data_IF_402336307852
#
_entry.id   IF_402336307852
#
_cell.length_a   1.000
_cell.length_b   1.000
_cell.length_c   1.000
_cell.angle_alpha   90.00
_cell.angle_beta   90.00
_cell.angle_gamma   90.00
#
_symmetry.space_group_name_H-M   'P 1'
#
loop_
_entity.id
_entity.type
_entity.pdbx_description
1 polymer ?
#
# COMPACT_ATOMS: atom_id res chain seq x y z
N UNK A 1 34.68 -3.25 -34.38
CA UNK A 1 34.04 -2.84 -33.87
C UNK A 1 34.87 -2.26 -32.88
N UNK A 2 36.16 -1.08 -32.74
CA UNK A 2 36.74 -0.80 -31.36
C UNK A 2 38.17 -0.95 -31.37
N UNK A 3 38.57 0.16 -31.85
CA UNK A 3 40.09 0.13 -31.61
C UNK A 3 39.43 1.43 -30.19
N UNK A 4 39.25 1.41 -29.47
CA UNK A 4 38.88 2.23 -28.37
C UNK A 4 38.84 1.15 -27.27
N UNK A 5 39.85 1.16 -26.31
CA UNK A 5 39.98 0.27 -25.32
C UNK A 5 39.29 0.97 -24.11
N UNK A 6 37.86 1.26 -24.23
CA UNK A 6 36.27 1.41 -23.22
C UNK A 6 35.56 0.00 -22.60
N UNK A 7 35.70 -0.33 -21.78
CA UNK A 7 34.99 -1.03 -21.16
C UNK A 7 33.28 -0.82 -20.97
N UNK A 8 32.44 -1.71 -21.71
CA UNK A 8 31.13 -1.38 -21.26
C UNK A 8 30.49 -0.82 -20.25
N UNK A 9 31.33 -1.45 -19.08
CA UNK A 9 30.49 -0.62 -17.53
C UNK A 9 30.99 0.19 -17.47
N UNK A 10 32.04 1.16 -18.31
CA UNK A 10 32.27 2.93 -18.05
C UNK A 10 31.57 3.72 -18.95
N UNK A 11 30.68 3.05 -19.45
CA UNK A 11 30.16 3.90 -21.19
C UNK A 11 29.29 4.59 -20.33
N UNK A 12 28.41 4.07 -19.41
CA UNK A 12 27.42 5.51 -18.74
C UNK A 12 27.82 6.23 -18.04
N UNK A 13 28.99 6.44 -17.50
CA UNK A 13 29.81 7.38 -16.88
C UNK A 13 30.19 8.15 -17.26
N UNK A 14 30.91 7.60 -18.78
CA UNK A 14 31.70 8.61 -19.67
C UNK A 14 30.72 9.22 -20.23
N UNK A 15 29.73 8.83 -20.95
CA UNK A 15 28.67 9.28 -21.22
C UNK A 15 27.93 10.73 -20.51
N UNK A 16 27.50 10.47 -19.10
CA UNK A 16 27.35 11.67 -18.22
C UNK A 16 27.69 12.36 -18.16
N UNK A 17 29.67 12.36 -18.19
CA UNK A 17 30.55 13.40 -18.31
C UNK A 17 31.16 14.18 -19.49
N UNK A 18 30.48 14.02 -20.34
CA UNK A 18 30.24 14.68 -21.90
C UNK A 18 29.77 15.79 -21.60
N UNK A 19 28.62 15.87 -21.36
CA UNK A 19 27.55 17.63 -21.02
C UNK A 19 28.75 18.53 -19.92
N UNK A 20 28.79 17.94 -18.98
CA UNK A 20 30.09 18.73 -17.61
C UNK A 20 30.52 18.21 -16.69
N UNK A 21 31.28 18.91 -15.64
CA UNK A 21 31.76 18.37 -14.55
C UNK A 21 30.28 17.60 -13.76
N UNK A 22 30.66 16.52 -12.95
CA UNK A 22 29.39 16.21 -11.69
C UNK A 22 30.64 15.19 -10.69
N UNK A 23 29.97 15.20 -9.26
CA UNK A 23 30.19 14.73 -8.24
C UNK A 23 29.80 13.07 -8.67
N UNK A 24 30.46 12.33 -8.07
CA UNK A 24 30.12 10.83 -7.86
C UNK A 24 28.82 10.22 -7.57
N UNK A 25 28.33 11.64 -6.66
CA UNK A 25 26.68 11.00 -6.25
C UNK A 25 26.41 11.67 -7.22
N UNK A 26 26.40 12.74 -8.02
CA UNK A 26 24.96 13.29 -9.11
C UNK A 26 24.88 12.29 -10.12
N UNK A 27 26.79 11.27 -10.69
CA UNK A 27 26.38 10.78 -11.50
C UNK A 27 25.41 9.45 -11.04
N UNK A 28 25.97 8.84 -9.86
CA UNK A 28 25.32 7.54 -9.81
C UNK A 28 23.86 7.81 -9.24
N UNK A 29 23.01 9.02 -8.98
CA UNK A 29 21.85 9.44 -9.19
C UNK A 29 21.35 9.17 -10.67
N UNK A 30 22.03 9.60 -11.19
CA UNK A 30 21.64 10.41 -13.18
C UNK A 30 21.66 8.86 -13.88
N UNK A 31 22.92 7.99 -13.17
CA UNK A 31 22.79 6.23 -13.64
C UNK A 31 22.03 5.64 -13.07
N UNK A 32 21.13 5.67 -11.79
CA UNK A 32 20.64 4.79 -11.19
C UNK A 32 21.48 3.74 -10.43
N UNK A 33 22.53 4.09 -10.47
CA UNK A 33 23.59 3.21 -10.00
C UNK A 33 24.28 3.53 -8.48
N UNK A 34 24.49 2.39 -7.38
CA UNK A 34 25.06 2.64 -6.06
C UNK A 34 26.30 3.41 -6.02
N UNK A 35 26.49 4.28 -4.80
CA UNK A 35 27.70 5.27 -4.96
C UNK A 35 28.86 4.48 -4.80
N UNK A 36 29.16 3.63 -4.38
CA UNK A 36 30.51 2.13 -4.69
C UNK A 36 30.95 2.19 -5.85
N UNK A 37 29.28 1.39 -6.33
CA UNK A 37 29.78 1.14 -8.09
C UNK A 37 30.13 2.17 -8.95
N UNK A 38 29.75 3.38 -8.49
CA UNK A 38 29.97 4.55 -9.69
C UNK A 38 32.02 4.45 -9.15
N UNK A 39 31.73 4.82 -7.47
CA UNK A 39 32.83 5.73 -7.36
C UNK A 39 34.14 4.35 -7.88
N UNK A 40 33.83 2.78 -7.87
CA UNK A 40 34.76 2.34 -8.17
C UNK A 40 35.21 2.09 -10.33
N UNK A 41 34.24 2.47 -10.59
CA UNK A 41 34.11 2.68 -12.32
C UNK A 41 35.31 3.93 -12.72
N UNK A 42 34.55 5.17 -11.54
CA UNK A 42 35.61 6.22 -11.94
C UNK A 42 37.02 5.63 -11.66
N UNK A 43 37.88 5.20 -10.45
CA UNK A 43 38.84 5.36 -9.90
C UNK A 43 39.50 4.02 -11.04
N UNK A 44 38.52 3.21 -11.97
CA UNK A 44 39.80 2.21 -13.08
C UNK A 44 39.49 3.54 -14.48
N UNK A 45 38.92 4.19 -14.38
CA UNK A 45 38.75 5.61 -15.73
C UNK A 45 39.73 6.86 -15.27
N UNK A 46 40.16 6.67 -14.02
CA UNK A 46 40.83 7.97 -13.68
C UNK A 46 42.23 6.90 -14.07
N UNK A 47 42.44 5.74 -13.69
CA UNK A 47 43.42 4.80 -13.96
C UNK A 47 43.88 4.78 -15.44
N UNK A 48 43.72 5.13 -15.80
CA UNK A 48 43.26 4.37 -17.93
C UNK A 48 43.05 6.29 -18.35
N UNK A 49 43.67 7.48 -17.53
CA UNK A 49 43.74 8.67 -17.57
C UNK A 49 42.45 9.02 -18.90
N UNK A 50 41.12 8.64 -18.63
CA UNK A 50 40.42 9.10 -19.36
C UNK A 50 39.38 10.34 -17.99
N UNK A 51 39.55 10.46 -17.11
CA UNK A 51 38.68 11.23 -16.21
C UNK A 51 39.83 11.98 -15.27
N UNK A 52 39.64 12.77 -14.65
CA UNK A 52 40.07 13.78 -14.07
C UNK A 52 39.34 14.00 -12.87
N UNK A 53 40.33 14.12 -11.88
CA UNK A 53 39.06 14.89 -10.31
C UNK A 53 39.94 16.03 -10.52
N UNK A 54 39.03 17.28 -9.68
CA UNK A 54 39.12 18.45 -10.07
C UNK A 54 38.39 19.21 -8.28
N UNK A 55 38.24 20.07 -8.55
CA UNK A 55 37.29 21.30 -7.48
C UNK A 55 36.48 21.96 -7.83
N UNK A 56 35.27 22.14 -8.04
CA UNK A 56 33.62 22.70 -8.27
C UNK A 56 34.02 23.77 -8.38
N UNK A 57 34.45 25.12 -9.36
CA UNK A 57 34.56 26.40 -9.85
C UNK A 57 33.63 27.05 -9.10
N UNK A 58 32.59 26.79 -8.40
CA UNK A 58 31.71 28.17 -7.23
C UNK A 58 31.52 26.87 -6.13
N UNK A 59 32.22 25.88 -5.48
CA UNK A 59 32.58 25.07 -4.52
C UNK A 59 33.98 24.60 -4.16
N UNK A 60 34.96 25.28 -3.84
CA UNK A 60 36.22 24.36 -3.25
C UNK A 60 36.06 23.02 -2.88
N UNK A 61 35.02 22.87 -1.93
CA UNK A 61 34.59 21.98 -0.78
C UNK A 61 34.70 20.70 -1.42
N UNK A 62 33.88 20.46 -2.87
CA UNK A 62 33.29 19.66 -3.62
C UNK A 62 34.67 19.31 -4.74
N UNK A 63 34.65 18.04 -4.64
CA UNK A 63 34.89 17.41 -5.40
C UNK A 63 34.35 16.77 -6.82
N UNK A 64 34.65 17.14 -8.18
CA UNK A 64 34.18 16.96 -9.04
C UNK A 64 35.31 16.05 -10.26
N UNK A 65 34.11 15.51 -11.22
CA UNK A 65 34.90 14.55 -12.35
C UNK A 65 34.82 15.67 -13.75
N UNK A 66 35.23 14.92 -14.70
CA UNK A 66 35.56 15.77 -15.96
C UNK A 66 36.51 14.53 -16.87
N UNK A 67 35.78 14.85 -17.85
CA UNK A 67 36.90 13.83 -18.69
C UNK A 67 38.12 14.80 -19.26
N UNK A 68 39.37 14.10 -19.19
CA UNK A 68 40.76 14.12 -19.43
C UNK A 68 40.61 14.52 -20.68
N UNK A 69 42.14 15.46 -21.17
CA UNK A 69 42.15 15.72 -22.48
C UNK A 69 42.03 14.20 -23.52
N UNK A 70 42.94 13.17 -23.04
CA UNK A 70 42.43 12.00 -23.89
C UNK A 70 41.24 11.69 -23.73
N UNK A 71 40.24 11.51 -22.52
CA UNK A 71 38.84 10.79 -22.25
C UNK A 71 37.94 12.07 -23.58
N UNK A 72 38.46 13.78 -23.72
CA UNK A 72 38.03 14.27 -24.85
C UNK A 72 38.37 13.45 -26.51
N UNK A 73 39.13 13.27 -26.54
CA UNK A 73 39.94 12.35 -27.64
C UNK A 73 38.87 11.63 -28.21
N UNK A 74 38.74 10.50 -27.22
CA UNK A 74 37.81 9.49 -27.41
C UNK A 74 36.53 9.46 -27.26
N UNK A 75 35.91 10.87 -26.69
CA UNK A 75 34.28 11.42 -27.06
C UNK A 75 34.63 11.64 -28.37
N UNK A 76 35.37 12.59 -29.43
CA UNK A 76 35.39 12.86 -30.50
C UNK A 76 35.30 11.63 -31.73
N UNK A 77 36.13 10.06 -31.26
CA UNK A 77 36.34 9.14 -31.81
C UNK A 77 34.84 8.43 -31.55
N UNK A 78 34.17 8.69 -30.95
CA UNK A 78 33.11 7.55 -30.41
C UNK A 78 31.95 8.19 -30.81
N UNK A 79 31.61 9.58 -30.92
CA UNK A 79 30.43 10.35 -31.79
C UNK A 79 29.54 9.65 -32.75
N UNK A 80 30.37 9.65 -33.87
CA UNK A 80 30.06 8.88 -35.23
C UNK A 80 29.48 7.25 -34.78
N UNK A 81 30.12 6.48 -33.83
CA UNK A 81 29.70 5.32 -33.39
C UNK A 81 28.89 5.02 -33.00
N UNK A 82 28.17 6.38 -31.65
CA UNK A 82 26.70 6.65 -31.06
C UNK A 82 25.59 6.73 -32.13
N UNK A 83 25.67 7.64 -33.26
CA UNK A 83 25.19 7.88 -34.24
C UNK A 83 25.38 6.57 -34.84
N UNK A 84 26.11 5.96 -35.45
CA UNK A 84 26.03 4.42 -35.98
C UNK A 84 24.79 3.67 -35.57
N UNK A 85 25.02 3.34 -33.80
CA UNK A 85 24.13 3.11 -32.74
C UNK A 85 22.87 3.41 -33.01
N UNK A 86 22.85 4.57 -32.92
CA UNK A 86 21.27 4.96 -32.97
C UNK A 86 20.42 5.04 -33.91
N UNK A 87 21.22 4.90 -35.24
CA UNK A 87 20.74 4.74 -36.49
C UNK A 87 20.73 3.54 -36.56
N UNK A 88 20.74 2.64 -36.29
CA UNK A 88 20.78 0.80 -36.55
C UNK A 88 19.34 0.55 -35.51
N UNK A 89 19.62 1.07 -34.04
CA UNK A 89 18.40 1.18 -32.98
C UNK A 89 17.35 1.49 -33.92
N UNK A 90 17.14 2.93 -34.49
CA UNK A 90 16.27 3.13 -35.00
C UNK A 90 15.56 2.40 -36.33
N UNK A 91 16.56 2.05 -37.00
CA UNK A 91 15.73 0.90 -38.06
C UNK A 91 15.34 -0.30 -37.80
N UNK A 92 15.94 -0.61 -36.20
CA UNK A 92 14.78 -1.61 -35.90
C UNK A 92 13.99 -1.78 -35.38
N UNK A 93 13.76 -0.38 -34.45
CA UNK A 93 12.05 0.26 -33.78
C UNK A 93 10.86 -0.05 -35.47
N UNK A 94 11.18 0.89 -36.38
CA UNK A 94 10.64 1.41 -37.36
C UNK A 94 10.43 -0.29 -38.03
N UNK A 95 11.49 -1.14 -38.20
CA UNK A 95 11.42 -2.57 -38.89
C UNK A 95 10.59 -3.54 -38.08
N UNK A 96 10.05 -3.02 -36.94
CA UNK A 96 9.34 -3.83 -35.87
C UNK A 96 7.57 -3.37 -35.96
N UNK A 97 6.72 -4.28 -35.60
CA UNK A 97 5.29 -3.98 -35.50
C UNK A 97 4.53 -2.82 -34.81
N UNK A 98 5.40 -3.28 -33.26
CA UNK A 98 5.31 -2.02 -32.30
C UNK A 98 6.64 -1.37 -31.72
N UNK A 99 6.54 -0.23 -31.09
CA UNK A 99 7.71 0.74 -31.07
C UNK A 99 7.66 0.13 -29.40
N UNK A 100 8.98 -0.64 -29.44
CA UNK A 100 9.27 -0.95 -27.86
C UNK A 100 9.47 -0.23 -26.94
N UNK A 101 9.99 1.13 -27.90
CA UNK A 101 10.37 2.86 -26.87
C UNK A 101 9.27 2.94 -25.99
N UNK A 102 8.13 3.19 -27.02
CA UNK A 102 6.78 3.84 -26.78
C UNK A 102 6.14 2.87 -25.57
N UNK A 103 6.38 1.95 -25.89
CA UNK A 103 5.84 0.76 -24.90
C UNK A 103 6.78 0.57 -23.29
N UNK A 104 8.09 0.86 -23.23
CA UNK A 104 8.63 1.07 -21.69
C UNK A 104 8.51 2.38 -21.57
N UNK A 105 7.83 3.20 -22.21
CA UNK A 105 7.80 4.95 -21.28
C UNK A 105 6.14 4.44 -20.68
N UNK A 106 5.43 4.00 -21.46
CA UNK A 106 3.90 3.46 -20.93
C UNK A 106 4.07 3.00 -19.69
N UNK A 107 4.74 1.94 -19.59
CA UNK A 107 5.16 0.99 -19.05
C UNK A 107 5.79 1.55 -17.44
N UNK A 108 6.69 2.01 -17.36
CA UNK A 108 7.43 3.45 -16.87
C UNK A 108 6.55 4.38 -15.99
N UNK A 109 5.76 4.80 -17.04
CA UNK A 109 4.48 5.57 -16.84
C UNK A 109 3.74 5.03 -15.38
N UNK A 110 3.54 3.67 -16.35
CA UNK A 110 2.24 2.93 -15.13
C UNK A 110 2.53 2.86 -14.04
N UNK A 111 4.01 2.38 -13.43
CA UNK A 111 5.29 2.15 -12.33
C UNK A 111 5.03 3.48 -11.58
N UNK A 112 5.23 4.84 -11.71
CA UNK A 112 5.36 6.02 -11.38
C UNK A 112 3.87 5.77 -10.51
N UNK A 113 2.38 5.70 -10.98
CA UNK A 113 1.45 5.85 -10.74
C UNK A 113 1.31 4.89 -9.42
N UNK A 114 1.56 3.78 -9.44
CA UNK A 114 1.59 2.42 -8.81
C UNK A 114 2.79 1.49 -9.07
N UNK A 115 3.61 1.20 -7.76
CA UNK A 115 4.95 0.51 -8.23
C UNK A 115 4.24 -0.49 -8.12
N UNK A 116 5.29 -2.04 -8.94
CA UNK A 116 4.82 -2.92 -9.00
C UNK A 116 4.27 -3.88 -7.76
N UNK A 117 5.40 -3.69 -6.79
CA UNK A 117 5.22 -4.33 -5.51
C UNK A 117 3.41 -3.97 -4.91
N UNK A 118 3.12 -2.84 -4.73
CA UNK A 118 1.78 -2.25 -4.51
C UNK A 118 0.72 -3.50 -5.27
N UNK A 119 0.72 -3.24 -6.72
CA UNK A 119 -0.16 -4.26 -7.73
C UNK A 119 0.05 -5.84 -6.92
N UNK A 120 1.32 -6.25 -7.45
CA UNK A 120 1.86 -7.66 -6.12
C UNK A 120 0.68 -7.60 -5.35
N UNK A 121 0.41 -6.91 -4.03
CA UNK A 121 0.39 -6.58 -3.11
C UNK A 121 -1.46 -6.90 -3.19
N UNK A 122 -1.90 -6.00 -4.15
CA UNK A 122 -3.18 -6.07 -4.12
C UNK A 122 -3.75 -7.30 -4.74
N UNK A 123 -3.32 -8.10 -6.02
CA UNK A 123 -3.25 -9.16 -6.56
C UNK A 123 -3.73 -10.45 -5.58
N UNK A 124 -2.48 -10.62 -4.77
CA UNK A 124 -2.07 -11.44 -3.64
C UNK A 124 -3.85 -11.18 -2.99
N UNK A 125 -3.87 -9.70 -2.23
CA UNK A 125 -5.07 -9.97 -1.27
C UNK A 125 -6.37 -10.30 -2.25
N UNK A 126 -6.41 -10.16 -3.23
CA UNK A 126 -7.96 -10.60 -4.17
C UNK A 126 -7.70 -12.05 -3.86
N UNK A 127 -5.97 -13.08 -4.26
CA UNK A 127 -6.78 -14.21 -4.41
C UNK A 127 -6.98 -15.16 -3.09
N UNK A 128 -5.96 -14.10 -1.95
CA UNK A 128 -6.74 -14.72 -0.55
C UNK A 128 -8.30 -14.39 -0.04
N UNK A 129 -8.53 -13.29 -0.31
CA UNK A 129 -10.61 -12.81 -0.37
C UNK A 129 -11.03 -14.18 -0.46
N UNK A 130 -10.83 -14.75 -1.74
CA UNK A 130 -11.67 -15.51 -2.57
C UNK A 130 -12.21 -17.11 -1.38
N UNK A 131 -10.56 -17.65 -0.55
CA UNK A 131 -10.90 -18.14 0.53
C UNK A 131 -11.27 -17.75 1.84
N UNK A 132 -11.86 -16.93 1.79
CA UNK A 132 -12.90 -16.24 2.66
C UNK A 132 -14.29 -15.79 2.35
N UNK A 133 -15.12 -16.77 3.41
CA UNK A 133 -16.65 -16.95 3.82
C UNK A 133 -16.78 -15.88 4.79
N UNK A 134 -18.24 -15.11 4.71
CA UNK A 134 -18.84 -14.55 5.31
C UNK A 134 -20.08 -15.45 5.87
N UNK A 135 -20.39 -16.01 7.15
CA UNK A 135 -21.08 -16.36 7.31
C UNK A 135 -22.14 -15.99 8.49
N UNK A 136 -23.34 -16.13 8.66
CA UNK A 136 -24.55 -15.90 9.94
C UNK A 136 -24.06 -16.91 11.25
N UNK A 137 -23.95 -16.04 12.57
CA UNK A 137 -24.17 -16.87 13.38
C UNK A 137 -24.73 -17.80 13.72
N UNK A 138 -24.21 -18.99 14.17
CA UNK A 138 -24.78 -20.35 15.33
C UNK A 138 -24.17 -20.33 16.03
N UNK A 139 -24.75 -21.08 17.41
CA UNK A 139 -24.14 -21.41 18.40
C UNK A 139 -22.54 -22.02 18.51
N UNK A 140 -22.17 -22.70 17.39
CA UNK A 140 -20.57 -23.05 17.20
C UNK A 140 -19.77 -21.92 17.66
N UNK A 141 -20.11 -21.27 16.89
CA UNK A 141 -19.20 -19.71 16.92
C UNK A 141 -19.15 -18.94 18.09
N UNK A 142 -19.60 -19.47 19.42
CA UNK A 142 -20.13 -18.67 20.29
C UNK A 142 -18.66 -18.36 21.22
N UNK A 143 -17.98 -19.47 21.05
CA UNK A 143 -16.42 -19.58 21.97
C UNK A 143 -15.26 -18.60 20.91
N UNK A 144 -16.07 -18.61 19.36
CA UNK A 144 -14.97 -18.05 18.61
C UNK A 144 -15.40 -16.24 18.70
N UNK A 145 -16.14 -15.81 19.02
CA UNK A 145 -16.62 -14.82 18.84
C UNK A 145 -16.08 -14.39 20.28
N UNK A 146 -16.86 -15.17 21.05
CA UNK A 146 -15.94 -14.51 22.19
C UNK A 146 -14.77 -14.11 22.15
N UNK A 147 -13.77 -15.37 22.11
CA UNK A 147 -12.04 -15.33 21.78
C UNK A 147 -11.23 -13.95 21.25
N UNK A 148 -11.65 -14.06 19.94
CA UNK A 148 -11.40 -13.07 19.20
C UNK A 148 -11.92 -11.13 19.73
N UNK A 149 -13.05 -11.41 20.31
CA UNK A 149 -13.26 -10.00 21.08
C UNK A 149 -12.38 -9.66 22.26
N UNK A 150 -12.04 -11.02 22.71
CA UNK A 150 -11.42 -10.59 24.40
C UNK A 150 -10.28 -10.35 23.88
N UNK A 151 -9.72 -10.57 23.07
CA UNK A 151 -8.56 -10.89 22.84
C UNK A 151 -7.75 -9.60 22.04
N UNK A 152 -8.80 -8.96 20.99
CA UNK A 152 -8.71 -7.67 20.41
C UNK A 152 -8.88 -6.52 21.53
N UNK A 153 -9.82 -6.47 22.02
CA UNK A 153 -10.18 -5.88 24.06
C UNK A 153 -8.69 -6.07 24.66
N UNK A 154 -8.88 -6.69 25.17
CA UNK A 154 -7.44 -6.85 25.53
C UNK A 154 -6.31 -6.64 25.53
N UNK A 155 -5.43 -6.19 23.99
CA UNK A 155 -4.53 -6.12 23.36
C UNK A 155 -4.36 -3.96 23.28
N UNK A 156 -5.69 -3.66 23.88
CA UNK A 156 -5.51 -2.14 23.57
C UNK A 156 -6.15 -1.60 25.14
N UNK A 157 -6.98 -2.29 25.14
CA UNK A 157 -7.79 -1.93 26.42
C UNK A 157 -8.25 -2.77 27.83
N UNK A 158 -8.94 -2.38 28.93
CA UNK A 158 -9.25 -3.75 29.65
C UNK A 158 -10.65 -3.71 29.27
N UNK A 159 -11.24 -4.97 29.53
CA UNK A 159 -12.63 -5.77 29.36
C UNK A 159 -13.56 -5.01 31.00
N UNK A 160 -14.49 -4.40 30.01
CA UNK A 160 -15.48 -3.32 30.90
C UNK A 160 -16.83 -4.38 31.26
N UNK A 161 -17.16 -4.52 32.15
CA UNK A 161 -18.89 -5.00 32.57
C UNK A 161 -19.53 -5.62 31.21
N UNK A 162 -20.01 -4.37 30.27
CA UNK A 162 -21.09 -4.40 29.49
C UNK A 162 -20.41 -5.55 28.08
N UNK A 163 -18.79 -5.27 28.07
CA UNK A 163 -18.02 -6.76 27.21
C UNK A 163 -18.69 -7.85 27.62
N UNK A 164 -18.25 -8.55 29.41
CA UNK A 164 -18.74 -9.78 29.66
C UNK A 164 -20.09 -9.89 28.86
N UNK A 165 -20.80 -8.99 29.39
CA UNK A 165 -22.54 -9.60 28.91
C UNK A 165 -22.49 -9.76 27.47
N UNK A 166 -22.38 -8.84 27.07
CA UNK A 166 -22.78 -9.57 25.26
C UNK A 166 -21.48 -10.46 24.99
N UNK A 167 -20.20 -10.83 25.11
CA UNK A 167 -19.48 -11.65 24.86
C UNK A 167 -19.86 -13.12 25.42
N UNK A 168 -20.50 -13.34 26.59
CA UNK A 168 -20.68 -14.17 27.03
C UNK A 168 -21.89 -15.27 26.94
N UNK A 169 -23.11 -14.08 26.44
CA UNK A 169 -24.48 -14.48 26.13
C UNK A 169 -24.20 -14.18 24.71
N UNK A 170 -24.09 -14.04 23.58
CA UNK A 170 -24.38 -13.35 22.41
C UNK A 170 -25.71 -13.05 21.79
N UNK A 171 -26.38 -14.39 21.78
CA UNK A 171 -27.96 -14.97 22.34
C UNK A 171 -28.69 -13.83 22.18
N UNK A 172 -28.74 -13.89 23.52
CA UNK A 172 -29.77 -12.79 24.73
C UNK A 172 -29.39 -11.47 24.38
N UNK A 173 -28.02 -10.92 24.15
CA UNK A 173 -27.77 -9.67 24.33
C UNK A 173 -27.52 -9.46 22.72
N UNK A 174 -27.57 -9.85 21.70
CA UNK A 174 -27.49 -9.23 20.36
C UNK A 174 -28.80 -9.87 19.86
N UNK A 175 -28.77 -11.27 19.84
CA UNK A 175 -29.81 -11.76 18.69
C UNK A 175 -31.45 -11.37 18.65
N UNK A 176 -31.49 -11.93 20.22
CA UNK A 176 -32.81 -11.98 20.99
C UNK A 176 -33.34 -10.42 20.98
N UNK A 177 -32.05 -9.29 20.53
CA UNK A 177 -32.59 -7.96 20.94
C UNK A 177 -32.85 -7.76 19.03
N UNK A 178 -33.24 -8.12 18.65
CA UNK A 178 -32.89 -8.09 17.16
C UNK A 178 -31.55 -7.51 16.39
N UNK A 179 -30.75 -7.91 17.13
CA UNK A 179 -29.29 -7.65 16.10
C UNK A 179 -29.16 -8.91 15.44
N UNK A 180 -27.70 -8.94 14.68
CA UNK A 180 -27.12 -9.90 14.24
C UNK A 180 -25.60 -10.13 14.34
N UNK A 181 -25.35 -11.78 14.10
CA UNK A 181 -23.55 -11.43 14.20
C UNK A 181 -23.16 -11.60 12.62
N UNK A 182 -22.08 -11.76 12.42
CA UNK A 182 -21.63 -12.76 10.92
C UNK A 182 -19.92 -12.47 11.49
N UNK A 183 -19.40 -13.58 10.97
CA UNK A 183 -18.20 -14.48 11.13
C UNK A 183 -17.59 -14.63 9.67
N UNK A 184 -16.22 -14.66 9.84
CA UNK A 184 -15.37 -14.32 8.52
C UNK A 184 -14.63 -16.02 8.89
N UNK A 185 -15.28 -16.91 8.14
CA UNK A 185 -14.12 -18.11 8.20
C UNK A 185 -13.20 -17.86 6.59
N UNK A 186 -11.86 -18.44 7.03
CA UNK A 186 -10.72 -18.45 6.51
C UNK A 186 -10.08 -19.96 6.64
N UNK A 187 -10.63 -20.51 5.03
CA UNK A 187 -9.94 -21.81 5.02
C UNK A 187 -11.09 -22.57 5.81
N UNK A 188 -12.65 -22.22 6.69
CA UNK A 188 -13.14 -23.07 7.36
C UNK A 188 -13.02 -22.26 8.81
N UNK A 189 -12.15 -22.28 9.13
CA UNK A 189 -11.77 -21.38 10.70
C UNK A 189 -12.30 -20.10 10.49
N UNK A 190 -13.27 -19.51 11.71
CA UNK A 190 -13.23 -18.24 12.56
C UNK A 190 -12.07 -17.52 12.77
N UNK A 191 -12.01 -16.38 12.00
CA UNK A 191 -10.94 -15.95 11.70
C UNK A 191 -11.52 -14.01 11.98
N UNK A 192 -12.50 -13.54 11.98
CA UNK A 192 -12.88 -12.66 12.47
C UNK A 192 -14.52 -12.69 12.77
N UNK A 193 -14.92 -11.59 13.39
CA UNK A 193 -16.68 -11.53 13.95
C UNK A 193 -16.56 -10.22 13.56
N UNK A 194 -17.94 -9.42 13.89
CA UNK A 194 -18.41 -8.37 13.81
C UNK A 194 -20.27 -8.61 14.05
N UNK A 195 -20.58 -7.89 15.32
CA UNK A 195 -21.93 -7.77 15.67
C UNK A 195 -23.04 -6.45 14.81
N UNK A 196 -24.02 -6.60 14.40
CA UNK A 196 -25.19 -5.61 14.01
C UNK A 196 -26.20 -5.25 15.84
N UNK A 197 -25.89 -4.80 16.16
CA UNK A 197 -26.54 -4.44 17.20
C UNK A 197 -27.95 -3.13 16.56
N UNK A 198 -29.34 -4.18 17.82
CA UNK A 198 -30.25 -3.07 17.15
C UNK A 198 -30.51 -1.99 18.05
N UNK A 199 -30.73 -0.44 17.43
CA UNK A 199 -30.34 0.73 18.67
C UNK A 199 -31.98 0.86 18.96
N UNK A 200 -32.47 1.15 20.68
CA UNK A 200 -33.70 2.21 20.77
C UNK A 200 -33.26 3.47 20.92
N UNK A 201 -32.86 4.18 19.34
CA UNK A 201 -32.69 5.58 19.17
C UNK A 201 -33.21 5.98 18.15
N UNK A 202 -33.56 7.14 18.49
CA UNK A 202 -34.74 7.99 17.21
C UNK A 202 -33.87 8.83 16.48
N UNK A 203 -32.22 8.28 16.23
CA UNK A 203 -31.56 9.35 15.02
C UNK A 203 -30.79 7.84 14.42
N UNK A 204 -30.35 6.39 15.13
CA UNK A 204 -29.52 5.74 14.64
C UNK A 204 -30.82 4.10 14.93
N UNK A 205 -30.57 3.28 13.31
CA UNK A 205 -31.83 2.21 13.64
C UNK A 205 -30.51 1.02 14.14
N UNK A 206 -29.06 0.85 13.93
CA UNK A 206 -28.17 0.06 14.33
C UNK A 206 -26.95 0.36 14.82
N UNK A 207 -26.27 -0.33 15.26
CA UNK A 207 -24.49 -0.25 15.56
C UNK A 207 -23.97 -1.18 15.25
N UNK A 208 -23.13 -0.98 14.40
CA UNK A 208 -21.74 -2.08 14.13
C UNK A 208 -20.91 -1.85 15.73
N UNK A 209 -20.75 -3.00 15.78
CA UNK A 209 -20.25 -3.60 17.22
C UNK A 209 -19.53 -4.41 17.09
N UNK A 210 -18.67 -4.91 18.30
CA UNK A 210 -17.80 -6.26 18.74
C UNK A 210 -17.11 -6.33 17.47
N UNK A 211 -16.61 -5.41 16.34
CA UNK A 211 -15.63 -6.20 15.41
C UNK A 211 -14.31 -6.79 15.65
N UNK A 212 -14.08 -7.56 15.78
CA UNK A 212 -12.35 -8.21 15.83
C UNK A 212 -11.92 -9.10 14.78
N UNK A 213 -10.78 -8.93 14.21
CA UNK A 213 -10.15 -9.79 13.78
C UNK A 213 -8.70 -10.61 14.33
N UNK A 214 -8.87 -11.59 13.64
CA UNK A 214 -7.51 -12.89 14.24
C UNK A 214 -6.29 -11.94 14.05
N UNK A 215 -5.39 -12.16 14.64
CA UNK A 215 -3.77 -11.19 13.81
C UNK A 215 -3.21 -12.18 12.85
N UNK A 216 -3.61 -13.29 13.26
CA UNK A 216 -3.46 -14.55 12.14
C UNK A 216 -3.83 -14.42 10.90
N UNK A 217 -4.56 -13.32 10.72
CA UNK A 217 -5.42 -13.01 9.61
C UNK A 217 -5.31 -11.60 9.14
N UNK A 218 -4.77 -10.95 9.78
CA UNK A 218 -4.66 -9.81 9.34
C UNK A 218 -4.06 -9.50 7.99
N UNK A 219 -4.53 -8.06 7.46
CA UNK A 219 -4.13 -8.26 6.11
C UNK A 219 -4.68 -8.51 4.63
N UNK A 220 -5.56 -9.33 5.32
CA UNK A 220 -6.29 -10.36 4.45
C UNK A 220 -7.50 -9.64 3.95
N UNK A 221 -8.18 -8.46 4.41
CA UNK A 221 -8.88 -7.78 4.14
C UNK A 221 -10.25 -8.23 4.88
N UNK A 222 -10.78 -8.91 5.79
CA UNK A 222 -11.94 -9.83 6.42
C UNK A 222 -12.17 -8.65 7.30
N UNK A 223 -12.06 -7.56 8.16
CA UNK A 223 -12.45 -6.42 8.35
C UNK A 223 -13.61 -5.59 7.23
N UNK A 224 -12.76 -5.66 6.22
CA UNK A 224 -13.60 -4.87 5.64
C UNK A 224 -14.81 -5.41 4.86
N UNK A 225 -14.51 -7.14 4.61
CA UNK A 225 -15.48 -7.87 4.40
C UNK A 225 -16.57 -7.97 5.13
N UNK A 226 -16.51 -8.19 6.91
CA UNK A 226 -17.37 -7.67 7.93
C UNK A 226 -17.96 -6.67 8.11
N UNK A 227 -17.57 -5.58 7.67
CA UNK A 227 -17.62 -4.32 7.84
C UNK A 227 -19.05 -4.17 6.22
N UNK A 228 -18.64 -4.69 5.24
CA UNK A 228 -19.85 -4.56 4.30
C UNK A 228 -20.95 -5.58 4.66
N UNK A 229 -20.41 -6.40 5.45
CA UNK A 229 -21.79 -7.67 5.71
C UNK A 229 -22.51 -7.34 6.56
N UNK A 230 -21.94 -6.18 7.59
CA UNK A 230 -23.13 -5.48 8.56
C UNK A 230 -23.92 -4.78 8.02
N UNK A 231 -23.32 -3.75 7.04
CA UNK A 231 -23.74 -2.03 6.22
C UNK A 231 -24.80 -2.78 5.17
N UNK A 232 -24.90 -4.00 4.64
CA UNK A 232 -25.13 -4.78 3.82
C UNK A 232 -26.50 -5.87 4.80
N UNK A 233 -26.69 -6.07 5.86
CA UNK A 233 -27.47 -6.69 6.63
C UNK A 233 -28.17 -5.82 7.18
N UNK A 234 -27.58 -4.58 7.30
CA UNK A 234 -28.65 -3.44 8.09
C UNK A 234 -29.23 -2.50 7.10
N UNK A 235 -28.88 -2.41 5.16
CA UNK A 235 -29.73 -2.25 4.70
C UNK A 235 -30.84 -3.30 4.36
N UNK A 236 -30.87 -4.30 4.43
CA UNK A 236 -31.59 -5.54 4.29
C UNK A 236 -33.14 -5.46 5.07
N UNK A 237 -32.48 -5.02 6.36
CA UNK A 237 -33.64 -4.97 7.02
C UNK A 237 -34.27 -3.34 7.76
N UNK A 238 -33.79 -2.57 6.10
CA UNK A 238 -34.75 -1.60 6.56
C UNK A 238 -34.06 -0.54 6.98
N UNK A 239 -32.46 -0.40 7.94
CA UNK A 239 -31.98 0.71 8.46
C UNK A 239 -31.96 1.78 7.50
N UNK A 240 -31.33 2.92 8.40
CA UNK A 240 -31.26 4.05 6.84
C UNK A 240 -30.11 4.81 7.80
N UNK A 241 -29.94 4.56 8.97
CA UNK A 241 -28.47 5.19 9.51
C UNK A 241 -28.01 4.03 10.81
N UNK A 242 -26.64 3.51 10.31
CA UNK A 242 -25.88 2.47 10.89
C UNK A 242 -25.07 3.70 11.80
N UNK A 243 -24.45 3.07 13.15
CA UNK A 243 -23.93 4.08 14.36
C UNK A 243 -22.44 3.18 14.64
N UNK A 244 -22.01 3.73 15.00
CA UNK A 244 -20.43 2.93 15.70
C UNK A 244 -19.82 3.90 16.31
N UNK A 245 -18.98 3.20 17.67
CA UNK A 245 -18.38 3.74 18.74
C UNK A 245 -16.50 2.98 18.45
N UNK A 246 -15.91 4.20 18.50
CA UNK A 246 -14.27 3.85 18.81
C UNK A 246 -12.92 4.41 19.20
N UNK A 247 -11.93 4.03 19.47
CA UNK A 247 -10.56 4.86 19.75
C UNK A 247 -10.06 5.37 18.60
N UNK A 248 -9.34 6.67 18.74
CA UNK A 248 -8.39 7.23 17.91
C UNK A 248 -7.28 6.75 18.21
N UNK A 249 -7.32 6.13 18.66
CA UNK A 249 -5.50 5.13 18.69
C UNK A 249 -5.56 3.84 18.06
N UNK A 250 -6.61 3.68 17.50
CA UNK A 250 -6.98 2.47 16.76
C UNK A 250 -6.97 2.87 15.50
N UNK A 251 -5.97 3.49 14.19
CA UNK A 251 -5.73 3.94 13.16
C UNK A 251 -6.04 3.56 12.17
N UNK A 252 -5.73 1.84 12.37
CA UNK A 252 -6.44 0.79 11.10
C UNK A 252 -7.68 0.87 11.28
N UNK A 253 -8.21 1.04 12.33
CA UNK A 253 -9.91 0.91 12.65
C UNK A 253 -10.62 1.88 11.89
N UNK A 254 -10.45 3.01 12.17
CA UNK A 254 -10.73 4.10 11.57
C UNK A 254 -10.47 4.26 10.17
N UNK A 255 -9.60 4.49 10.11
CA UNK A 255 -9.08 4.28 7.70
C UNK A 255 -10.37 3.20 7.54
N UNK A 256 -10.24 2.15 7.82
CA UNK A 256 -11.28 1.19 7.71
C UNK A 256 -12.87 1.58 7.52
N UNK A 257 -13.20 2.13 8.40
CA UNK A 257 -14.63 2.89 8.75
C UNK A 257 -15.03 4.28 7.88
N UNK A 258 -13.80 5.12 7.61
CA UNK A 258 -14.01 6.12 6.48
C UNK A 258 -13.85 5.34 5.15
N UNK A 259 -13.20 4.03 5.00
CA UNK A 259 -13.08 3.34 3.54
C UNK A 259 -14.34 2.88 3.31
N UNK A 260 -15.16 2.37 3.95
CA UNK A 260 -16.69 1.91 4.48
C UNK A 260 -17.80 3.22 3.95
N UNK A 261 -17.23 4.77 3.89
CA UNK A 261 -18.25 5.30 4.44
C UNK A 261 -18.54 6.11 5.48
N UNK A 262 -17.92 5.90 6.51
CA UNK A 262 -18.54 6.30 7.98
C UNK A 262 -17.59 7.51 8.05
N UNK A 263 -18.69 9.07 8.60
CA UNK A 263 -18.41 10.06 9.46
C UNK A 263 -18.40 10.09 10.45
N UNK A 264 -17.41 11.03 11.08
CA UNK A 264 -16.96 11.02 12.44
C UNK A 264 -18.83 12.02 12.84
N UNK A 265 -18.75 11.80 14.03
CA UNK A 265 -19.88 12.51 14.56
C UNK A 265 -19.69 12.99 15.96
N UNK A 266 -20.39 13.94 16.42
CA UNK A 266 -20.24 14.68 17.90
C UNK A 266 -21.16 14.78 18.55
N UNK A 267 -20.73 14.83 20.08
CA UNK A 267 -22.37 15.20 20.90
C UNK A 267 -23.32 13.99 21.35
N UNK A 268 -22.52 12.81 21.18
CA UNK A 268 -23.32 11.75 22.16
C UNK A 268 -22.48 11.52 23.08
N UNK A 269 -23.20 10.74 24.19
CA UNK A 269 -22.59 9.93 25.68
C UNK A 269 -22.37 9.05 24.91
N UNK A 270 -21.43 7.89 25.54
CA UNK A 270 -21.03 6.72 25.14
C UNK A 270 -20.94 5.76 26.26
N UNK A 271 -21.27 4.47 26.62
CA UNK A 271 -21.59 3.59 27.74
C UNK A 271 -19.99 3.33 28.32
N UNK A 272 -19.10 3.35 27.18
CA UNK A 272 -17.81 3.16 27.07
C UNK A 272 -16.43 4.37 27.59
N UNK A 273 -15.53 3.80 28.35
CA UNK A 273 -14.89 4.76 28.68
C UNK A 273 -13.49 4.54 27.98
N UNK A 274 -13.35 4.22 27.21
CA UNK A 274 -12.50 3.73 25.99
C UNK A 274 -12.85 4.39 24.95
N UNK A 275 -14.28 4.75 24.58
CA UNK A 275 -14.91 5.49 23.46
C UNK A 275 -14.69 6.70 23.49
N UNK A 276 -13.65 7.50 22.48
CA UNK A 276 -13.41 8.64 22.06
C UNK A 276 -13.56 9.38 20.46
N UNK A 277 -14.26 8.60 19.69
CA UNK A 277 -14.46 8.93 18.24
C UNK A 277 -16.20 7.57 18.58
N UNK A 278 -17.12 8.71 17.81
CA UNK A 278 -18.34 8.17 17.20
C UNK A 278 -17.97 8.43 15.88
N UNK A 279 -18.85 7.25 14.78
CA UNK A 279 -18.83 7.65 13.28
C UNK A 279 -20.09 6.70 12.94
N UNK A 280 -20.97 7.41 12.07
CA UNK A 280 -22.17 7.02 11.00
C UNK A 280 -21.73 6.91 9.76
N UNK A 281 -22.65 6.37 9.42
CA UNK A 281 -23.40 6.05 8.10
C UNK A 281 -24.70 6.15 7.26
N UNK A 282 -24.55 7.43 6.97
CA UNK A 282 -26.11 6.89 5.87
C UNK A 282 -26.09 5.82 4.77
N UNK A 283 -26.79 5.05 5.14
CA UNK A 283 -27.10 3.41 4.09
C UNK A 283 -27.99 4.32 3.10
N UNK A 284 -28.58 4.84 3.47
CA UNK A 284 -29.97 5.36 2.30
C UNK A 284 -28.83 5.82 0.77
N UNK A 285 -28.15 6.79 1.26
CA UNK A 285 -26.89 7.43 0.25
C UNK A 285 -25.33 6.96 0.13
N UNK A 286 -25.21 5.78 1.07
CA UNK A 286 -23.97 5.23 1.02
C UNK A 286 -23.62 4.32 -0.70
N UNK A 287 -22.43 4.37 -1.09
CA UNK A 287 -22.21 3.60 -2.38
C UNK A 287 -22.47 2.24 -2.27
N UNK A 288 -23.53 1.90 -3.47
CA UNK A 288 -24.31 0.43 -3.56
C UNK A 288 -22.86 -0.46 -4.43
N UNK A 289 -21.60 0.29 -4.79
CA UNK A 289 -20.67 -1.16 -4.80
C UNK A 289 -19.24 -0.48 -4.16
N UNK A 290 -18.91 -0.99 -2.75
CA UNK A 290 -17.77 -0.65 -2.15
C UNK A 290 -16.93 -1.97 -2.64
N UNK A 291 -15.76 -0.92 -3.61
CA UNK A 291 -14.89 -1.81 -3.90
C UNK A 291 -13.65 -2.25 -2.73
N UNK A 292 -12.92 -3.45 -2.64
CA UNK A 292 -11.32 -3.77 -1.95
C UNK A 292 -10.71 -2.72 -1.77
#
# INVERSE_FOLDING_TARGET
MFDIDMQPKWFPVFYTLQERSYTITEIAQHIGHSHPSVSKIVSEMVKKGLVVEGKDANDRRRNVLSLSAHGKEIQEKLKFQLEDVENAVEGILNATRHNLWLGIEEWEFMLTQKSLFRRVKEERKQRESRDISIVSYEDKFSEAFKTLNAEWISTYFQMEKKDYQSLDNPREFIIEKGGEIVVALFKDEPMGVCALMKMEDTAYDFELAKMAVSPKAHGKGIGFLLGKAIIDRAKERGGKMLYLESNTQLEQAINLYHKLGFKKVVGRSTPYERCNIQMELDLMNSPSHLTF
#
